data_IF_793378844917
#
_entry.id   IF_793378844917
#
_cell.length_a   1.000
_cell.length_b   1.000
_cell.length_c   1.000
_cell.angle_alpha   90.00
_cell.angle_beta   90.00
_cell.angle_gamma   90.00
#
_symmetry.space_group_name_H-M   'P 1'
#
loop_
_entity.id
_entity.type
_entity.pdbx_description
1 polymer ?
#
# COMPACT_ATOMS: atom_id res chain seq x y z
N UNK A 1 22.47 10.35 -8.37
CA UNK A 1 21.30 9.68 -9.19
C UNK A 1 20.31 9.61 -7.76
N UNK A 2 20.01 10.63 -8.03
CA UNK A 2 18.41 10.99 -7.80
C UNK A 2 17.69 10.07 -8.82
N UNK A 3 17.48 8.58 -8.57
CA UNK A 3 16.07 7.98 -8.91
C UNK A 3 14.33 8.53 -8.56
N UNK A 4 13.90 9.33 -9.32
CA UNK A 4 12.61 9.92 -9.31
C UNK A 4 11.65 8.85 -8.96
N UNK A 5 10.40 8.71 -8.33
CA UNK A 5 9.84 7.49 -8.41
C UNK A 5 8.75 7.47 -9.16
N UNK A 6 9.39 8.05 -10.58
CA UNK A 6 8.42 8.11 -11.75
C UNK A 6 8.69 6.60 -12.56
N UNK A 7 7.15 6.58 -12.97
CA UNK A 7 6.80 5.37 -13.42
C UNK A 7 8.05 4.23 -15.10
N UNK A 8 8.67 4.74 -14.48
CA UNK A 8 9.93 4.12 -15.80
C UNK A 8 11.00 3.61 -14.77
N UNK A 9 10.68 3.17 -13.56
CA UNK A 9 11.93 2.19 -12.77
C UNK A 9 11.26 0.31 -12.95
N UNK A 10 12.66 -0.31 -12.88
CA UNK A 10 12.27 -1.83 -12.78
C UNK A 10 11.26 -2.58 -12.23
N UNK A 11 10.86 -1.61 -10.77
CA UNK A 11 9.85 -1.62 -10.27
C UNK A 11 8.62 -1.73 -10.44
N UNK A 12 8.13 -0.30 -11.69
CA UNK A 12 7.00 0.11 -11.71
C UNK A 12 5.85 -0.88 -12.03
N UNK A 13 6.03 -1.75 -12.96
CA UNK A 13 5.52 -2.84 -13.42
C UNK A 13 4.96 -4.23 -12.36
N UNK A 14 6.26 -3.81 -10.85
CA UNK A 14 5.43 -4.91 -10.30
C UNK A 14 4.49 -4.25 -9.02
N UNK A 15 4.67 -2.95 -8.75
CA UNK A 15 3.78 -1.83 -8.40
C UNK A 15 2.58 -2.16 -8.90
N UNK A 16 2.52 -1.76 -10.07
CA UNK A 16 1.41 -2.03 -11.02
C UNK A 16 0.21 -2.66 -11.15
N UNK A 17 1.09 -4.28 -11.00
CA UNK A 17 0.50 -5.51 -10.63
C UNK A 17 -0.01 -5.40 -9.23
N UNK A 18 0.83 -5.32 -8.44
CA UNK A 18 0.34 -5.28 -7.29
C UNK A 18 -1.37 -4.13 -6.83
N UNK A 19 -1.26 -2.75 -7.79
CA UNK A 19 -1.89 -1.67 -6.79
C UNK A 19 -3.24 -2.55 -7.90
N UNK A 20 -3.23 -2.97 -9.67
CA UNK A 20 -4.23 -3.74 -9.98
C UNK A 20 -4.86 -5.03 -9.21
N UNK A 21 -3.73 -6.05 -7.94
CA UNK A 21 -4.36 -6.81 -7.56
C UNK A 21 -5.35 -6.26 -6.48
N UNK A 22 -5.23 -5.13 -5.87
CA UNK A 22 -5.10 -4.55 -4.65
C UNK A 22 -6.87 -3.96 -4.94
N UNK A 23 -7.22 -3.27 -6.47
CA UNK A 23 -8.37 -2.97 -6.81
C UNK A 23 -9.44 -3.85 -7.03
N UNK A 24 -8.89 -5.26 -6.87
CA UNK A 24 -9.68 -6.25 -7.17
C UNK A 24 -10.72 -6.53 -5.69
N UNK A 25 -9.91 -6.18 -4.73
CA UNK A 25 -10.15 -6.53 -3.51
C UNK A 25 -10.48 -5.16 -2.62
N UNK A 26 -11.74 -4.45 -2.38
CA UNK A 26 -11.92 -3.15 -1.78
C UNK A 26 -11.55 -3.40 -0.47
N UNK A 27 -11.66 -4.68 0.47
CA UNK A 27 -11.23 -4.76 1.61
C UNK A 27 -9.55 -4.31 1.77
N UNK A 28 -8.98 -5.04 0.84
CA UNK A 28 -7.18 -5.08 0.92
C UNK A 28 -6.80 -3.84 -0.06
N UNK A 29 -7.73 -2.97 -0.43
CA UNK A 29 -6.76 -1.31 -1.11
C UNK A 29 -7.40 -1.03 0.42
N UNK A 30 -8.29 -0.99 1.09
CA UNK A 30 -9.01 -0.05 2.39
C UNK A 30 -7.90 -0.21 3.35
N UNK A 31 -7.64 -1.85 3.09
CA UNK A 31 -6.72 -1.97 4.40
C UNK A 31 -5.12 -1.09 4.02
N UNK A 32 -4.94 -1.43 2.81
CA UNK A 32 -3.68 -0.73 2.41
C UNK A 32 -3.26 0.87 2.42
N UNK A 33 -4.75 1.20 2.22
CA UNK A 33 -4.89 2.90 2.09
C UNK A 33 -4.35 3.27 3.59
N UNK A 34 -5.23 2.60 4.39
CA UNK A 34 -4.89 3.28 6.08
C UNK A 34 -3.05 2.72 6.27
N UNK A 35 -2.68 1.58 6.14
CA UNK A 35 -1.24 1.63 6.49
C UNK A 35 -0.51 2.67 5.44
N UNK A 36 -1.24 3.39 4.54
CA UNK A 36 0.32 4.10 3.90
C UNK A 36 -0.36 5.62 4.22
N UNK A 37 -1.57 6.06 4.89
CA UNK A 37 -1.59 7.11 5.27
C UNK A 37 -1.14 7.35 6.85
N UNK A 38 -0.95 6.24 7.47
CA UNK A 38 -0.29 5.91 8.65
C UNK A 38 1.25 6.07 8.94
N UNK A 39 1.99 7.23 9.73
CA UNK A 39 3.18 7.14 10.05
C UNK A 39 3.75 6.28 11.15
N UNK A 40 3.22 4.80 10.94
CA UNK A 40 4.18 3.59 11.70
C UNK A 40 2.93 2.60 11.23
N UNK A 41 2.87 1.43 12.69
CA UNK A 41 2.15 0.22 12.30
C UNK A 41 0.84 0.16 12.78
N UNK A 42 -0.04 -0.26 11.61
CA UNK A 42 -1.43 0.02 11.99
C UNK A 42 -1.90 -1.44 12.16
N UNK A 43 -2.67 -1.56 13.15
CA UNK A 43 -3.34 -2.53 13.12
C UNK A 43 -4.58 -2.64 12.66
N UNK A 44 -4.38 -4.12 12.02
CA UNK A 44 -6.02 -4.19 10.62
C UNK A 44 -5.82 -6.08 10.53
N UNK A 45 -7.27 -6.24 10.22
CA UNK A 45 -7.89 -7.38 10.63
C UNK A 45 -6.56 -8.80 9.97
N UNK A 46 -6.59 -9.95 11.12
CA UNK A 46 -5.45 -10.59 10.24
C UNK A 46 -5.22 -11.20 9.33
N UNK A 47 -6.64 -11.74 8.65
CA UNK A 47 -6.87 -11.95 7.11
C UNK A 47 -6.38 -11.02 5.97
N UNK A 48 -5.96 -9.59 6.46
CA UNK A 48 -6.13 -8.51 5.46
C UNK A 48 -4.36 -8.05 5.59
N UNK A 49 -4.50 -8.28 7.04
CA UNK A 49 -2.61 -8.36 7.35
C UNK A 49 -1.85 -9.58 6.68
N UNK A 50 -1.89 -10.97 6.63
CA UNK A 50 -1.51 -11.88 6.15
C UNK A 50 -1.08 -11.39 4.43
N UNK A 51 -2.54 -11.45 3.99
CA UNK A 51 -2.56 -10.95 2.36
C UNK A 51 -1.79 -9.96 1.82
N UNK A 52 -1.56 -8.66 2.87
CA UNK A 52 -0.66 -8.06 2.59
C UNK A 52 0.85 -8.23 2.07
N UNK A 53 0.93 -8.85 3.65
CA UNK A 53 2.12 -9.86 3.96
C UNK A 53 2.93 -10.64 3.00
N UNK A 54 1.74 -11.37 2.52
CA UNK A 54 2.09 -12.50 1.49
C UNK A 54 2.29 -12.19 -0.05
N UNK A 55 1.66 -10.54 -0.33
CA UNK A 55 1.65 -9.96 -1.60
C UNK A 55 3.17 -9.23 -1.55
N UNK A 56 4.09 -9.31 -0.13
CA UNK A 56 5.23 -8.86 -0.05
C UNK A 56 5.03 -7.03 0.10
N UNK A 57 4.12 -6.31 -0.13
CA UNK A 57 3.70 -5.13 0.23
C UNK A 57 3.85 -4.51 1.69
N UNK A 58 4.06 -4.76 2.87
CA UNK A 58 4.00 -4.69 3.92
C UNK A 58 5.03 -5.52 4.63
N UNK A 59 5.61 -4.95 5.86
CA UNK A 59 5.78 -5.76 7.23
C UNK A 59 4.37 -5.95 8.06
N UNK A 60 4.91 -7.28 8.99
CA UNK A 60 4.04 -7.96 9.13
C UNK A 60 4.76 -7.66 10.76
N UNK A 61 3.95 -7.48 12.00
CA UNK A 61 4.33 -7.45 13.46
C UNK A 61 2.74 -7.96 14.35
N UNK A 62 3.42 -8.93 15.05
CA UNK A 62 1.60 -9.63 15.18
C UNK A 62 0.10 -9.24 14.52
N UNK A 63 -0.26 -8.41 14.85
CA UNK A 63 -1.57 -7.82 14.37
C UNK A 63 -1.27 -6.51 13.11
N UNK A 64 0.04 -6.21 13.62
CA UNK A 64 0.06 -4.93 13.29
C UNK A 64 1.09 -4.74 11.78
N UNK A 65 0.80 -3.82 10.99
CA UNK A 65 1.68 -4.12 9.51
C UNK A 65 2.23 -2.62 8.96
N UNK A 66 2.79 -2.68 8.63
CA UNK A 66 3.79 -1.55 8.07
C UNK A 66 4.41 -1.01 6.67
N UNK A 67 4.21 0.03 5.77
CA UNK A 67 4.80 -0.33 4.48
C UNK A 67 6.33 -0.73 4.80
N UNK A 68 6.13 -1.52 3.90
CA UNK A 68 7.97 -2.56 3.13
C UNK A 68 8.82 -1.23 3.56
N UNK A 69 8.49 -0.81 2.90
CA UNK A 69 10.17 0.93 2.29
C UNK A 69 8.97 1.43 2.05
N UNK A 70 9.92 2.82 1.56
CA UNK A 70 9.39 4.26 1.33
C UNK A 70 8.72 4.17 0.11
N UNK A 71 9.19 3.48 -0.70
CA UNK A 71 8.77 3.52 -1.96
C UNK A 71 7.83 3.41 -2.16
N UNK A 72 7.07 2.30 -1.60
CA UNK A 72 5.55 1.65 -1.18
C UNK A 72 4.73 2.72 -1.27
N UNK A 73 4.62 2.95 0.67
CA UNK A 73 4.49 3.79 1.20
C UNK A 73 4.23 5.16 0.38
N UNK A 74 5.24 5.62 -0.76
CA UNK A 74 5.00 6.76 -1.40
C UNK A 74 3.90 6.92 -2.76
N UNK A 75 4.58 5.59 -3.15
CA UNK A 75 3.54 5.10 -4.68
C UNK A 75 1.61 4.45 -3.82
N UNK A 76 1.98 4.06 -3.46
CA UNK A 76 0.33 3.55 -2.54
C UNK A 76 -0.40 4.70 -1.96
N UNK A 77 0.63 5.52 -1.50
CA UNK A 77 -0.06 6.48 -1.14
C UNK A 77 -0.79 7.87 -2.09
N UNK A 78 -0.11 8.08 -2.68
CA UNK A 78 -0.39 9.46 -3.77
C UNK A 78 -1.85 8.46 -4.71
N UNK A 79 -1.53 6.97 -4.81
CA UNK A 79 -2.70 6.37 -5.68
C UNK A 79 -3.99 5.92 -5.04
N UNK A 80 -3.55 6.05 -3.59
CA UNK A 80 -4.83 5.40 -2.63
C UNK A 80 -5.57 6.49 -1.80
N UNK A 81 -4.54 7.46 -1.45
CA UNK A 81 -4.98 8.75 -0.95
C UNK A 81 -5.57 9.74 -1.52
N UNK A 82 -5.73 9.65 -2.70
CA UNK A 82 -6.42 10.74 -4.04
C UNK A 82 -8.30 10.83 -3.93
N UNK A 83 -8.67 9.72 -2.73
CA UNK A 83 -9.96 9.56 -2.55
C UNK A 83 -10.67 10.29 -1.62
N UNK A 84 -10.19 11.64 -1.48
CA UNK A 84 -11.13 12.31 -0.24
C UNK A 84 -12.22 12.72 -1.51
N UNK A 85 -13.39 11.94 -2.08
CA UNK A 85 -14.32 13.05 -1.73
C UNK A 85 -14.49 14.02 -0.71
N UNK A 86 -14.44 15.35 -1.23
CA UNK A 86 -15.04 16.47 -0.22
C UNK A 86 -16.32 16.05 -0.12
N UNK A 87 -17.02 15.39 0.73
CA UNK A 87 -18.43 15.31 1.21
C UNK A 87 -18.98 16.64 1.04
N UNK A 88 -20.37 16.91 0.01
CA UNK A 88 -20.91 17.99 -0.07
C UNK A 88 -22.44 17.08 -0.62
#
# INVERSE_FOLDING_TARGET
LELAPTEAGPFSDHLRRHLGNLKQSRELETALEKVVQANGWVSIPSEQAFKLYSMGLVKLQGNSVMPRCDLYHKYFCDRLCQRIEPES
#
